data_IF_900616897443
#
_entry.id   IF_900616897443
#
_cell.length_a   1.000
_cell.length_b   1.000
_cell.length_c   1.000
_cell.angle_alpha   90.00
_cell.angle_beta   90.00
_cell.angle_gamma   90.00
#
_symmetry.space_group_name_H-M   'P 1'
#
loop_
_entity.id
_entity.type
_entity.pdbx_description
1 polymer ?
#
# COMPACT_ATOMS: atom_id res chain seq x y z
N UNK A 1 -3.15 1.53 10.34
CA UNK A 1 -2.98 1.76 9.09
C UNK A 1 -2.78 0.28 8.17
N UNK A 2 -3.11 -0.11 7.44
CA UNK A 2 -2.79 -1.23 6.42
C UNK A 2 -2.83 -0.25 5.07
N UNK A 3 -1.77 -0.71 4.13
CA UNK A 3 -1.83 -0.02 3.37
C UNK A 3 -1.26 -0.77 1.73
N UNK A 4 -1.45 -0.85 0.56
CA UNK A 4 -0.75 -1.91 -0.79
C UNK A 4 0.69 -1.32 -1.00
N UNK A 5 1.46 -1.73 -0.67
CA UNK A 5 2.96 -1.25 -0.88
C UNK A 5 3.05 -2.01 -2.21
N UNK A 6 4.04 -1.42 -2.72
CA UNK A 6 4.72 -2.18 -4.59
C UNK A 6 6.19 -1.91 -4.01
N UNK A 7 6.98 -3.45 -4.38
CA UNK A 7 7.94 -3.56 -4.17
C UNK A 7 8.72 -4.13 -5.86
N UNK A 8 9.76 -2.55 -5.96
CA UNK A 8 9.61 -2.40 -7.68
C UNK A 8 10.50 -3.44 -8.07
N UNK A 9 11.45 -4.49 -7.18
CA UNK A 9 12.62 -4.89 -7.59
C UNK A 9 11.60 -6.63 -7.92
N UNK A 10 10.38 -6.25 -7.46
CA UNK A 10 9.59 -7.96 -7.80
C UNK A 10 8.81 -7.98 -9.04
N UNK A 11 8.82 -6.52 -9.19
CA UNK A 11 7.69 -6.64 -10.46
C UNK A 11 8.12 -6.54 -11.97
N UNK A 12 7.64 -7.64 -12.62
CA UNK A 12 7.97 -7.87 -13.60
C UNK A 12 7.16 -7.38 -14.89
N UNK A 13 6.53 -6.40 -14.57
CA UNK A 13 5.15 -5.77 -15.75
C UNK A 13 4.29 -6.64 -16.24
N UNK A 14 3.93 -7.89 -15.91
CA UNK A 14 3.10 -8.56 -15.88
C UNK A 14 1.26 -8.32 -15.95
N UNK A 15 1.01 -7.40 -15.33
CA UNK A 15 -0.44 -6.64 -15.85
C UNK A 15 -1.36 -7.68 -14.69
N UNK A 16 -1.04 -8.73 -14.03
CA UNK A 16 -1.93 -9.26 -13.63
C UNK A 16 -2.94 -8.37 -12.79
N UNK A 17 -2.70 -7.28 -12.14
CA UNK A 17 -2.95 -6.50 -11.37
C UNK A 17 -4.07 -5.82 -11.82
N UNK A 18 -3.70 -5.42 -12.54
CA UNK A 18 -5.05 -4.48 -14.12
C UNK A 18 -6.08 -4.98 -14.82
N UNK A 19 -5.85 -6.41 -14.80
CA UNK A 19 -6.83 -7.37 -15.11
C UNK A 19 -7.47 -7.96 -13.80
N UNK A 20 -7.44 -8.21 -12.73
CA UNK A 20 -7.84 -8.54 -11.66
C UNK A 20 -9.03 -7.13 -11.11
N UNK A 21 -7.71 -5.77 -11.19
CA UNK A 21 -8.77 -4.55 -10.58
C UNK A 21 -9.73 -4.31 -11.66
N UNK A 22 -10.06 -4.92 -12.76
CA UNK A 22 -11.17 -4.07 -14.23
C UNK A 22 -11.92 -5.15 -13.61
N UNK A 23 -11.63 -6.52 -13.29
CA UNK A 23 -12.71 -7.91 -13.09
C UNK A 23 -13.59 -7.55 -11.71
N UNK A 24 -12.39 -6.94 -10.70
CA UNK A 24 -13.46 -6.76 -9.59
C UNK A 24 -14.21 -5.26 -9.58
N UNK A 25 -13.90 -4.69 -10.70
CA UNK A 25 -15.04 -3.62 -10.82
C UNK A 25 -15.67 -3.37 -11.73
N UNK A 26 -16.03 -4.80 -12.43
CA UNK A 26 -16.83 -4.88 -13.39
C UNK A 26 -18.38 -5.29 -12.79
N UNK A 27 -19.68 -5.08 -13.64
CA UNK A 27 -20.47 -5.52 -12.82
C UNK A 27 -20.93 -6.82 -11.97
N UNK A 28 -20.59 -7.85 -13.01
CA UNK A 28 -20.51 -8.75 -12.56
C UNK A 28 -19.31 -9.83 -11.81
N UNK A 29 -18.21 -8.87 -11.48
CA UNK A 29 -17.07 -8.98 -11.06
C UNK A 29 -16.12 -10.37 -11.49
N UNK A 30 -16.87 -10.75 -13.30
CA UNK A 30 -15.65 -11.64 -13.74
C UNK A 30 -15.38 -11.21 -15.15
N UNK A 31 -14.91 -12.03 -15.80
CA UNK A 31 -13.91 -11.92 -16.80
C UNK A 31 -15.28 -11.27 -17.96
N UNK A 32 -16.32 -12.24 -18.20
CA UNK A 32 -17.58 -11.83 -19.06
C UNK A 32 -17.80 -10.22 -19.20
N UNK A 33 -17.96 -10.25 -17.79
CA UNK A 33 -18.98 -8.83 -17.29
C UNK A 33 -17.79 -7.62 -17.48
N UNK A 34 -16.46 -7.54 -17.72
CA UNK A 34 -15.68 -6.88 -17.97
C UNK A 34 -15.03 -6.41 -19.18
N UNK A 35 -15.56 -7.76 -20.04
CA UNK A 35 -15.25 -7.44 -21.45
C UNK A 35 -16.86 -6.77 -21.94
N UNK A 36 -17.91 -7.20 -21.54
CA UNK A 36 -18.71 -6.48 -22.14
C UNK A 36 -19.70 -5.41 -21.65
N UNK A 37 -19.36 -4.93 -20.33
CA UNK A 37 -19.99 -3.45 -19.37
C UNK A 37 -19.98 -2.28 -20.51
N UNK A 38 -20.98 -1.93 -20.31
CA UNK A 38 -20.70 -0.49 -21.05
C UNK A 38 -21.14 0.35 -19.83
N UNK A 39 -20.08 1.57 -19.56
CA UNK A 39 -18.79 1.81 -20.46
C UNK A 39 -18.33 0.07 -19.87
N UNK A 40 -16.68 0.32 -20.74
CA UNK A 40 -15.97 -1.14 -19.98
C UNK A 40 -15.49 -0.75 -18.73
N UNK A 41 -15.36 -1.91 -17.93
CA UNK A 41 -14.51 -1.64 -16.83
C UNK A 41 -13.26 -1.68 -16.78
N UNK A 42 -12.20 -0.17 -16.44
CA UNK A 42 -11.19 -0.03 -16.53
C UNK A 42 -10.19 -0.29 -14.96
N UNK A 43 -9.42 -0.47 -15.33
CA UNK A 43 -8.53 -1.24 -13.91
C UNK A 43 -8.19 0.28 -13.35
N UNK A 44 -8.00 0.59 -11.93
CA UNK A 44 -7.28 1.32 -11.09
C UNK A 44 -6.12 1.69 -10.51
N UNK A 45 -5.29 0.44 -11.04
CA UNK A 45 -3.51 0.75 -11.21
C UNK A 45 -3.41 0.25 -12.23
N UNK A 46 -2.08 0.74 -12.88
CA UNK A 46 -1.65 1.29 -13.46
C UNK A 46 -0.23 0.39 -13.80
N UNK A 47 0.41 -0.07 -14.51
CA UNK A 47 1.59 -1.11 -14.47
C UNK A 47 2.67 0.24 -15.74
N UNK A 48 3.23 0.88 -15.14
CA UNK A 48 4.08 1.62 -16.00
C UNK A 48 5.44 1.03 -16.63
N UNK A 49 6.53 1.12 -17.47
CA UNK A 49 7.33 1.03 -17.68
C UNK A 49 8.68 2.34 -17.04
N UNK A 50 9.34 2.01 -16.85
CA UNK A 50 10.16 3.13 -16.27
C UNK A 50 11.62 2.69 -17.25
N UNK A 51 13.06 3.31 -16.98
CA UNK A 51 14.17 3.43 -17.21
C UNK A 51 15.02 1.82 -17.02
N UNK A 52 15.65 1.42 -17.85
CA UNK A 52 16.02 0.15 -18.37
C UNK A 52 15.19 -1.36 -17.76
N UNK A 53 14.06 -0.84 -18.21
CA UNK A 53 12.66 -1.60 -18.62
C UNK A 53 12.06 -2.21 -16.89
N UNK A 54 12.74 -1.15 -15.89
CA UNK A 54 11.85 -1.51 -14.93
C UNK A 54 10.36 -1.09 -15.10
N UNK A 55 9.68 -2.01 -14.04
CA UNK A 55 8.52 -1.68 -14.18
C UNK A 55 7.49 -1.04 -12.89
N UNK A 56 6.75 -0.31 -12.66
CA UNK A 56 5.57 0.05 -11.40
C UNK A 56 4.64 -0.25 -11.77
N UNK A 57 3.91 -0.92 -10.84
CA UNK A 57 2.48 -0.90 -10.21
C UNK A 57 1.68 0.56 -9.79
N UNK A 58 1.91 1.68 -10.57
CA UNK A 58 1.11 2.65 -9.92
C UNK A 58 -0.31 2.93 -9.82
N UNK A 59 -1.01 3.12 -8.33
CA UNK A 59 -2.26 3.31 -7.75
C UNK A 59 -2.06 4.63 -6.91
N UNK A 60 -3.51 5.10 -6.45
CA UNK A 60 -3.65 5.97 -5.61
C UNK A 60 -2.59 5.57 -4.08
N UNK A 61 -2.22 6.27 -3.17
CA UNK A 61 -1.59 5.71 -2.24
C UNK A 61 -2.66 6.09 -0.90
N UNK A 62 -3.90 6.59 -1.48
CA UNK A 62 -4.45 7.18 -0.19
C UNK A 62 -4.25 7.93 0.69
N UNK A 63 -3.21 8.94 0.69
CA UNK A 63 -2.68 10.02 1.28
C UNK A 63 -3.57 10.64 2.62
N UNK A 64 -2.92 11.17 3.71
CA UNK A 64 -3.06 11.66 4.59
C UNK A 64 -2.25 12.77 5.22
N UNK A 65 -2.08 14.27 5.11
CA UNK A 65 -4.02 14.53 4.67
C UNK A 65 -3.77 14.44 3.20
N UNK A 66 -4.99 14.34 2.58
CA UNK A 66 -5.26 13.93 1.04
C UNK A 66 -5.38 15.09 0.47
N UNK A 67 -4.54 15.59 -0.58
CA UNK A 67 -4.23 16.57 -1.76
C UNK A 67 -5.40 17.10 -2.24
N UNK A 68 -6.00 15.68 -3.16
CA UNK A 68 -7.40 15.83 -3.49
C UNK A 68 -8.29 16.04 -3.21
N UNK A 69 -8.28 15.87 -2.04
CA UNK A 69 -9.69 16.04 -1.09
C UNK A 69 -9.59 17.38 -0.94
N UNK A 70 -8.50 18.14 -0.24
CA UNK A 70 -8.71 19.68 -0.16
C UNK A 70 -8.36 20.39 -1.42
N UNK A 71 -8.51 19.82 -2.27
CA UNK A 71 -8.25 20.32 -3.26
C UNK A 71 -9.91 20.30 -4.09
N UNK A 72 -10.71 19.71 -3.85
CA UNK A 72 -12.08 18.89 -4.52
C UNK A 72 -12.94 20.56 -4.00
N UNK A 73 -13.40 21.21 -4.93
CA UNK A 73 -14.61 22.48 -4.53
C UNK A 73 -15.84 22.15 -3.92
N UNK A 74 -16.57 20.89 -4.15
CA UNK A 74 -17.94 20.59 -3.91
C UNK A 74 -17.29 19.30 -3.09
N UNK A 75 -16.85 18.93 -2.74
CA UNK A 75 -16.23 18.15 -1.43
C UNK A 75 -16.50 16.50 -2.24
N UNK A 76 -16.54 16.21 -3.04
CA UNK A 76 -16.99 15.07 -3.69
C UNK A 76 -15.78 13.87 -3.39
N UNK A 77 -14.85 14.73 -2.97
CA UNK A 77 -13.20 13.23 -2.62
C UNK A 77 -13.52 13.62 -0.64
N UNK A 78 -13.58 12.64 -0.35
CA UNK A 78 -13.72 12.31 1.52
C UNK A 78 -12.74 10.88 1.39
N UNK A 79 -12.40 11.40 3.09
CA UNK A 79 -11.40 10.94 3.77
C UNK A 79 -12.43 9.64 4.74
N UNK A 80 -12.47 8.12 4.18
CA UNK A 80 -13.04 7.03 4.90
C UNK A 80 -11.96 6.72 5.72
N UNK A 81 -12.34 7.43 7.44
CA UNK A 81 -11.81 6.88 8.34
C UNK A 81 -11.54 5.04 9.18
N UNK A 82 -12.54 4.35 8.38
CA UNK A 82 -12.85 3.19 8.47
C UNK A 82 -11.65 2.08 7.99
N UNK A 83 -11.84 2.87 6.83
CA UNK A 83 -10.98 1.71 5.77
C UNK A 83 -9.23 2.30 5.69
N UNK A 84 -9.33 3.76 6.09
CA UNK A 84 -8.09 4.53 6.06
C UNK A 84 -7.93 5.25 4.57
N UNK A 85 -8.41 5.25 3.85
CA UNK A 85 -8.99 5.42 2.50
C UNK A 85 -9.52 6.78 1.85
N UNK A 86 -9.01 7.65 0.82
CA UNK A 86 -9.58 8.11 -0.24
C UNK A 86 -10.99 7.88 -1.17
N UNK A 87 -11.88 8.24 -0.91
CA UNK A 87 -13.10 7.62 -1.52
C UNK A 87 -13.42 9.09 -2.92
N UNK A 88 -13.88 8.63 -3.87
CA UNK A 88 -15.08 9.47 -4.46
C UNK A 88 -16.74 9.44 -4.75
N UNK A 89 -17.22 10.31 -4.43
CA UNK A 89 -18.62 10.12 -4.48
C UNK A 89 -18.95 10.96 -5.90
N UNK A 90 -19.07 9.79 -6.46
CA UNK A 90 -19.64 9.96 -8.46
C UNK A 90 -20.75 10.81 -8.74
N UNK A 91 -21.78 10.86 -8.33
CA UNK A 91 -22.81 12.27 -8.04
C UNK A 91 -22.61 13.24 -7.99
N UNK A 92 -21.81 13.72 -6.85
CA UNK A 92 -21.05 15.01 -6.80
C UNK A 92 -20.33 15.35 -7.39
N UNK A 93 -19.32 14.48 -8.15
CA UNK A 93 -18.45 14.79 -9.24
C UNK A 93 -18.57 15.96 -10.08
N UNK A 94 -18.22 17.12 -10.60
CA UNK A 94 -18.38 18.10 -11.91
C UNK A 94 -17.49 18.36 -12.47
N UNK A 95 -16.32 16.72 -12.48
CA UNK A 95 -15.18 16.97 -13.63
C UNK A 95 -14.08 18.34 -13.52
N UNK A 96 -14.11 18.75 -12.72
CA UNK A 96 -12.93 20.09 -12.67
C UNK A 96 -11.39 19.90 -12.77
N UNK A 97 -11.16 18.41 -12.60
CA UNK A 97 -9.94 18.48 -12.76
C UNK A 97 -8.70 18.76 -11.70
N UNK A 98 -9.20 19.40 -10.71
CA UNK A 98 -8.38 19.63 -9.77
C UNK A 98 -7.51 19.22 -8.73
N UNK A 99 -8.23 17.79 -8.69
CA UNK A 99 -7.77 16.70 -7.75
C UNK A 99 -7.04 15.95 -8.58
N UNK A 100 -6.97 15.75 -10.36
CA UNK A 100 -5.99 14.91 -11.06
C UNK A 100 -4.64 15.84 -10.92
N UNK A 101 -4.97 17.81 -10.85
CA UNK A 101 -3.53 18.34 -11.07
C UNK A 101 -2.68 18.82 -9.93
N UNK A 102 -3.21 17.98 -8.42
CA UNK A 102 -2.57 18.19 -7.44
C UNK A 102 -1.88 17.01 -7.03
N UNK A 103 -2.51 15.76 -7.35
CA UNK A 103 -2.39 14.32 -6.81
C UNK A 103 -0.64 14.32 -7.34
N UNK A 104 0.24 13.80 -6.21
CA UNK A 104 1.50 13.33 -6.41
C UNK A 104 1.96 12.57 -6.82
N UNK A 105 0.83 11.67 -7.37
CA UNK A 105 1.27 9.74 -7.80
C UNK A 105 0.87 10.22 -9.39
N UNK A 106 -0.06 11.15 -9.66
CA UNK A 106 -0.56 10.80 -10.80
C UNK A 106 -1.65 9.78 -11.15
N UNK A 107 -2.46 9.30 -10.14
CA UNK A 107 -3.36 8.54 -9.56
C UNK A 107 -4.64 8.61 -10.11
N UNK A 108 -4.98 9.55 -10.53
CA UNK A 108 -6.43 9.76 -11.06
C UNK A 108 -6.98 10.18 -12.09
N UNK A 109 -7.64 9.23 -12.73
CA UNK A 109 -8.09 9.48 -14.09
C UNK A 109 -9.55 10.23 -14.35
N UNK A 110 -9.82 10.38 -15.52
CA UNK A 110 -11.58 11.04 -16.18
C UNK A 110 -12.16 9.87 -16.85
N UNK A 111 -13.13 9.32 -15.99
CA UNK A 111 -13.82 8.13 -17.10
C UNK A 111 -15.60 8.52 -16.57
N UNK A 112 -16.44 8.07 -18.16
CA UNK A 112 -17.10 7.76 -17.73
C UNK A 112 -17.60 6.45 -17.12
N UNK A 113 -18.80 6.35 -15.99
CA UNK A 113 -19.19 5.58 -15.49
C UNK A 113 -20.65 4.71 -15.81
N UNK A 114 -21.03 5.90 -16.82
CA UNK A 114 -22.64 5.41 -17.43
C UNK A 114 -22.18 5.74 -18.71
N UNK A 115 -23.05 4.96 -20.07
CA UNK A 115 -23.11 5.19 -21.00
C UNK A 115 -23.11 6.86 -21.58
N UNK A 116 -23.86 7.63 -21.16
CA UNK A 116 -24.46 8.71 -21.40
C UNK A 116 -23.86 9.59 -20.46
N UNK A 117 -22.80 9.77 -19.34
CA UNK A 117 -22.83 10.23 -18.22
C UNK A 117 -21.48 11.18 -18.63
N UNK A 118 -21.40 12.44 -17.53
CA UNK A 118 -20.10 12.95 -17.45
C UNK A 118 -18.56 11.93 -17.25
N UNK A 119 -17.90 12.38 -17.68
CA UNK A 119 -16.29 11.89 -17.25
C UNK A 119 -15.91 12.48 -15.45
N UNK A 120 -16.25 11.36 -14.30
CA UNK A 120 -16.03 11.80 -13.28
C UNK A 120 -14.53 11.24 -12.83
N UNK A 121 -13.81 11.46 -11.85
CA UNK A 121 -12.70 11.17 -10.89
C UNK A 121 -12.76 9.86 -10.94
N UNK A 122 -11.64 9.13 -11.64
CA UNK A 122 -11.39 7.26 -11.31
C UNK A 122 -10.23 7.69 -10.30
N UNK A 123 -10.07 6.83 -9.27
CA UNK A 123 -8.63 6.28 -9.17
C UNK A 123 -9.36 5.26 -8.35
N UNK A 124 -8.16 4.21 -7.67
CA UNK A 124 -8.18 3.27 -6.59
C UNK A 124 -8.69 3.62 -5.22
N UNK A 125 -10.10 2.84 -5.03
CA UNK A 125 -10.91 2.96 -3.92
C UNK A 125 -10.19 2.03 -2.44
N UNK A 126 -9.24 1.31 -2.92
CA UNK A 126 -8.38 0.10 -2.15
C UNK A 126 -9.52 -1.17 -1.83
N UNK A 127 -10.50 -1.00 -2.96
CA UNK A 127 -10.96 -2.32 -3.02
C UNK A 127 -12.00 -2.74 -1.69
N UNK A 128 -13.01 -1.41 -1.77
CA UNK A 128 -13.27 -1.59 -0.51
C UNK A 128 -14.26 -2.04 -0.07
N UNK A 129 -15.25 -2.83 -0.71
CA UNK A 129 -15.76 -3.74 -0.45
C UNK A 129 -15.26 -5.28 -0.37
N UNK A 130 -14.32 -5.50 -0.86
CA UNK A 130 -13.37 -6.59 -0.43
C UNK A 130 -12.86 -6.76 1.13
N UNK A 131 -12.24 -5.53 1.42
CA UNK A 131 -11.81 -5.13 2.93
C UNK A 131 -13.18 -5.22 3.52
N UNK A 132 -14.24 -5.02 3.50
CA UNK A 132 -15.58 -5.36 4.43
C UNK A 132 -15.63 -6.82 4.72
N UNK A 133 -15.22 -7.58 3.49
CA UNK A 133 -15.59 -9.08 3.32
C UNK A 133 -14.28 -9.75 4.12
N UNK A 134 -13.17 -8.89 4.79
CA UNK A 134 -12.08 -9.42 5.18
C UNK A 134 -10.96 -10.19 4.16
N UNK A 135 -11.62 -9.77 2.97
CA UNK A 135 -10.64 -9.78 1.55
C UNK A 135 -9.36 -9.21 1.63
N UNK A 136 -8.32 -9.39 0.63
CA UNK A 136 -7.40 -9.04 0.21
C UNK A 136 -7.92 -7.80 -0.75
N UNK A 137 -7.02 -6.41 -1.16
CA UNK A 137 -7.22 -6.41 -2.29
C UNK A 137 -6.82 -7.22 -3.91
N UNK A 138 -8.19 -6.96 -4.58
CA UNK A 138 -7.73 -7.88 -5.65
C UNK A 138 -6.68 -7.57 -6.22
N UNK A 139 -5.75 -6.80 -6.52
CA UNK A 139 -4.45 -6.52 -7.26
C UNK A 139 -3.36 -7.04 -6.66
N UNK A 140 -3.80 -7.19 -5.24
CA UNK A 140 -2.35 -7.71 -4.53
C UNK A 140 -2.99 -9.28 -4.44
N UNK A 141 -4.17 -9.75 -4.52
CA UNK A 141 -4.24 -11.70 -4.29
C UNK A 141 -4.26 -12.11 -5.88
N UNK A 142 -3.81 -11.07 -6.84
CA UNK A 142 -3.39 -11.49 -8.00
C UNK A 142 -1.86 -11.48 -8.26
N UNK A 143 -1.15 -10.70 -7.71
CA UNK A 143 0.06 -10.71 -7.74
C UNK A 143 1.36 -11.94 -7.17
N UNK A 144 1.75 -12.58 -8.63
CA UNK A 144 2.05 -14.24 -8.89
C UNK A 144 3.44 -13.44 -8.65
N UNK A 145 4.24 -12.79 -8.09
CA UNK A 145 5.76 -12.35 -7.96
C UNK A 145 5.28 -11.23 -5.76
N UNK A 146 4.52 -11.78 -5.40
CA UNK A 146 4.37 -10.73 -4.40
C UNK A 146 4.70 -9.30 -4.73
N UNK A 147 4.85 -8.45 -5.72
CA UNK A 147 5.61 -7.75 -5.76
C UNK A 147 4.43 -6.15 -5.20
N UNK A 148 3.44 -6.88 -5.02
CA UNK A 148 2.30 -5.85 -4.01
C UNK A 148 1.76 -6.59 -3.02
N UNK A 149 2.07 -5.73 -1.90
CA UNK A 149 1.77 -6.53 -0.61
C UNK A 149 0.89 -5.68 0.40
N UNK A 150 0.20 -6.12 0.80
CA UNK A 150 -1.11 -5.17 1.35
C UNK A 150 -0.63 -5.79 3.00
N UNK A 151 0.34 -5.07 3.75
CA UNK A 151 0.32 -4.99 5.17
C UNK A 151 0.26 -3.40 5.66
N UNK A 152 0.76 -3.62 7.09
CA UNK A 152 0.44 -2.73 7.69
C UNK A 152 1.83 -2.19 7.90
N UNK A 153 1.79 -0.33 7.69
CA UNK A 153 2.89 0.45 6.97
C UNK A 153 4.11 0.54 8.27
N UNK A 154 3.53 0.27 9.63
CA UNK A 154 4.72 0.18 10.41
C UNK A 154 5.91 -1.22 9.83
N UNK A 155 4.86 -2.15 10.10
CA UNK A 155 5.50 -3.40 9.76
C UNK A 155 6.36 -3.55 8.45
N UNK A 156 6.23 -3.38 7.59
CA UNK A 156 7.05 -2.85 5.94
C UNK A 156 8.36 -1.95 6.24
N UNK A 157 7.95 -1.03 6.80
CA UNK A 157 8.87 -0.19 7.66
C UNK A 157 10.30 -0.52 8.19
N UNK A 158 9.74 -1.60 9.20
CA UNK A 158 10.41 -2.56 10.11
C UNK A 158 11.50 -3.41 9.23
N UNK A 159 10.35 -4.15 8.33
CA UNK A 159 11.09 -4.66 7.49
C UNK A 159 11.90 -4.69 6.65
N UNK A 160 12.19 -3.28 5.58
CA UNK A 160 12.80 -2.97 5.05
C UNK A 160 14.25 -2.43 5.88
N UNK A 161 14.01 -2.33 7.18
CA UNK A 161 15.04 -1.47 7.60
C UNK A 161 15.92 -2.28 8.26
N UNK A 162 15.50 -3.55 8.52
CA UNK A 162 15.70 -4.84 8.62
C UNK A 162 16.62 -5.22 7.45
N UNK A 163 16.24 -5.24 6.19
CA UNK A 163 17.13 -5.70 5.16
C UNK A 163 17.90 -4.68 4.89
N UNK A 164 17.70 -3.79 4.59
CA UNK A 164 18.85 -2.27 4.58
C UNK A 164 20.14 -2.38 5.61
N UNK A 165 19.83 -2.73 6.74
CA UNK A 165 20.91 -2.85 7.95
C UNK A 165 21.74 -4.32 7.61
N UNK A 166 20.93 -5.36 7.35
CA UNK A 166 21.72 -6.66 6.27
C UNK A 166 22.35 -5.87 5.39
N UNK A 167 22.01 -5.36 4.31
CA UNK A 167 22.82 -5.43 3.00
C UNK A 167 24.08 -4.58 3.57
N UNK A 168 23.85 -3.54 4.47
CA UNK A 168 24.90 -2.22 4.64
C UNK A 168 25.81 -3.05 5.36
N UNK A 169 25.60 -4.04 6.45
CA UNK A 169 26.46 -4.95 6.98
C UNK A 169 27.64 -6.08 6.27
N UNK A 170 26.69 -6.19 5.48
CA UNK A 170 27.01 -7.47 4.66
C UNK A 170 28.34 -6.99 3.29
N UNK A 171 27.92 -5.59 3.04
CA UNK A 171 28.58 -4.79 2.11
C UNK A 171 30.57 -4.73 3.26
N UNK A 172 30.16 -3.93 4.35
CA UNK A 172 31.22 -3.45 5.41
C UNK A 172 31.80 -5.11 5.38
N UNK A 173 31.19 -5.94 5.28
CA UNK A 173 31.96 -7.20 5.67
C UNK A 173 32.98 -7.74 4.69
N UNK A 174 32.70 -7.21 3.14
CA UNK A 174 33.51 -7.44 1.97
C UNK A 174 33.02 -8.60 1.44
N UNK A 175 32.15 -9.06 1.32
CA UNK A 175 31.92 -9.84 0.69
C UNK A 175 32.58 -11.53 0.99
N UNK A 176 33.12 -11.56 1.76
CA UNK A 176 33.99 -12.69 2.09
C UNK A 176 33.67 -13.68 2.88
N UNK A 177 33.72 -14.87 2.67
CA UNK A 177 33.23 -15.95 3.87
C UNK A 177 34.10 -15.83 5.52
N UNK A 178 33.70 -14.46 6.29
CA UNK A 178 34.18 -14.52 7.38
C UNK A 178 33.24 -15.23 8.70
N UNK A 179 33.83 -16.26 8.80
CA UNK A 179 33.51 -17.09 9.81
C UNK A 179 33.35 -16.40 11.44
N UNK A 180 33.96 -15.28 11.22
CA UNK A 180 34.62 -14.52 12.78
C UNK A 180 33.47 -13.89 12.78
N UNK A 181 32.62 -13.93 14.04
CA UNK A 181 31.72 -12.54 14.81
C UNK A 181 32.15 -11.79 15.53
N UNK A 182 32.72 -10.37 15.10
CA UNK A 182 33.12 -9.27 15.19
C UNK A 182 33.08 -9.21 17.37
N UNK A 183 33.65 -8.75 17.93
CA UNK A 183 34.12 -9.02 19.13
C UNK A 183 32.90 -8.35 19.79
N UNK A 184 32.24 -7.46 19.56
CA UNK A 184 31.12 -6.70 20.40
C UNK A 184 30.20 -7.22 20.00
N UNK A 185 29.86 -8.08 18.76
CA UNK A 185 28.31 -9.06 18.84
C UNK A 185 28.80 -10.26 19.29
N UNK A 186 29.76 -10.65 19.65
CA UNK A 186 29.81 -11.96 20.72
C UNK A 186 29.85 -11.62 21.87
N UNK A 187 30.20 -9.96 22.25
CA UNK A 187 29.91 -9.38 23.56
C UNK A 187 28.35 -9.20 24.01
N UNK A 188 27.61 -9.07 23.11
CA UNK A 188 26.28 -8.67 23.12
C UNK A 188 25.72 -9.53 23.74
N UNK A 189 25.74 -10.88 22.68
CA UNK A 189 24.87 -11.96 22.88
C UNK A 189 25.68 -12.31 23.92
N UNK A 190 26.30 -12.20 24.17
CA UNK A 190 26.58 -12.79 26.18
C UNK A 190 26.23 -12.45 26.72
N UNK A 191 26.00 -10.98 26.26
CA UNK A 191 25.27 -10.34 27.38
C UNK A 191 23.76 -10.66 27.78
N UNK A 192 22.95 -11.11 26.29
CA UNK A 192 21.40 -11.17 26.27
C UNK A 192 21.31 -12.63 26.61
N UNK A 193 22.20 -13.69 26.58
CA UNK A 193 21.77 -14.66 27.30
C UNK A 193 22.16 -14.53 28.97
N UNK A 194 22.98 -13.62 29.63
CA UNK A 194 22.81 -13.21 31.21
C UNK A 194 21.43 -12.56 31.36
N UNK A 195 21.22 -11.61 30.78
CA UNK A 195 19.50 -11.01 30.73
C UNK A 195 18.84 -12.14 30.88
N UNK A 196 18.78 -13.08 30.19
CA UNK A 196 17.68 -14.02 29.85
C UNK A 196 17.65 -15.12 31.24
N UNK A 197 19.06 -15.38 31.59
CA UNK A 197 18.73 -16.08 33.16
C UNK A 197 18.54 -15.39 34.16
N UNK A 198 18.36 -13.93 34.12
CA UNK A 198 17.85 -13.19 35.26
C UNK A 198 17.06 -13.38 35.38
N UNK A 199 16.06 -13.49 34.31
CA UNK A 199 14.28 -13.85 34.35
C UNK A 199 13.56 -12.09 34.38
N UNK A 200 12.74 -12.18 34.40
CA UNK A 200 12.12 -10.84 34.24
C UNK A 200 12.20 -9.86 35.01
N UNK A 201 12.17 -8.60 34.87
CA UNK A 201 12.67 -7.54 35.91
C UNK A 201 11.13 -7.43 37.17
N UNK A 202 11.30 -7.89 38.13
CA UNK A 202 10.10 -7.47 39.11
C UNK A 202 9.19 -5.88 38.58
N UNK A 203 7.83 -6.20 38.09
CA UNK A 203 7.74 -5.08 38.07
C UNK A 203 7.28 -3.93 38.67
N UNK A 204 7.79 -2.78 38.71
CA UNK A 204 7.53 -1.64 40.43
C UNK A 204 6.58 -1.55 40.44
N UNK A 205 6.41 -2.18 41.41
CA UNK A 205 5.24 -1.66 42.48
C UNK A 205 4.55 0.18 41.89
N UNK A 206 3.11 0.14 41.18
CA UNK A 206 2.60 1.76 41.54
C UNK A 206 2.62 1.68 42.94
N UNK A 207 3.28 3.03 42.92
CA UNK A 207 3.26 4.30 43.99
C UNK A 207 1.80 4.28 44.15
N UNK A 208 0.88 3.71 45.21
CA UNK A 208 -0.04 4.57 45.64
C UNK A 208 0.12 5.99 46.13
N UNK A 209 -0.46 6.79 45.66
CA UNK A 209 -0.55 7.98 46.11
C UNK A 209 -1.45 8.05 47.02
N UNK A 210 -0.59 8.48 48.23
CA UNK A 210 -1.73 8.69 49.86
C UNK A 210 -1.74 9.78 49.36
N UNK A 211 -3.45 10.46 49.16
CA UNK A 211 -3.87 11.29 49.72
C UNK A 211 -4.21 11.76 51.53
N UNK A 212 -3.59 12.48 51.66
CA UNK A 212 -4.31 12.79 53.19
C UNK A 212 -4.53 14.53 52.63
#
# INVERSE_FOLDING_TARGET
MKVVFADVERCVGCRHCEMACAVEHSSGKDLYSMLTDKPKSQPRIQVGLGIDLMTFPNKCQHCDPAPCENACPIDAIYHDSEFDSVQVEAEKCISCGMCAMVCPNDAIAFRQLEEDGNDIAYKCDHCLERLQEAKKPACVEACRTDALIYAEANELSNQRQTKLFRNITSQIRGGGNHKEIPKNIKSFKKLQEKIAQIGPLPSSKKREDSKA
#
